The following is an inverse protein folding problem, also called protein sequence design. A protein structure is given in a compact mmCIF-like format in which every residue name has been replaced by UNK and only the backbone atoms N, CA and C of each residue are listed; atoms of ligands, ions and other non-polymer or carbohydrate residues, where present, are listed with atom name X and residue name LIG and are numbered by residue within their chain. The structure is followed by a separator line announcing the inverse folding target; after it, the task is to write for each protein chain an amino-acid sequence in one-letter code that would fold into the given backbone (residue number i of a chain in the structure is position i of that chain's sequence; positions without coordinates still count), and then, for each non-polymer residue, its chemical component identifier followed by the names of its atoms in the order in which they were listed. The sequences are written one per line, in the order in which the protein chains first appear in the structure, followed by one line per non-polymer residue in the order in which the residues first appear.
data_IF_923626961762
#
_entry.id   IF_923626961762
#
_cell.length_a   1.000
_cell.length_b   1.000
_cell.length_c   1.000
_cell.angle_alpha   90.00
_cell.angle_beta   90.00
_cell.angle_gamma   90.00
#
_symmetry.space_group_name_H-M   'P 1'
#
loop_
_entity.id
_entity.type
_entity.pdbx_description
1 polymer ?
#
# COMPACT_ATOMS: atom_id res chain seq x y z
N UNK A 1 3.07 23.02 9.69
CA UNK A 1 1.77 22.62 9.81
C UNK A 1 1.78 22.75 11.17
N UNK A 2 0.48 23.21 12.00
CA UNK A 2 0.12 23.52 12.66
C UNK A 2 -0.14 22.82 14.06
N UNK A 3 -0.14 21.41 13.57
CA UNK A 3 -0.35 19.96 14.69
C UNK A 3 -1.98 20.10 15.49
N UNK A 4 -2.55 20.65 14.68
CA UNK A 4 -4.26 20.75 15.19
C UNK A 4 -4.86 19.70 15.28
N UNK A 5 -4.11 18.32 14.63
CA UNK A 5 -4.95 17.43 14.58
C UNK A 5 -5.74 16.82 16.20
N UNK A 6 -6.46 15.83 15.90
CA UNK A 6 -6.96 15.28 16.71
C UNK A 6 -5.82 14.53 17.38
N UNK A 7 -5.64 14.23 18.97
CA UNK A 7 -5.06 13.47 19.47
C UNK A 7 -5.64 11.67 19.69
N UNK A 8 -5.73 11.03 18.25
CA UNK A 8 -6.52 9.93 18.11
C UNK A 8 -5.45 9.18 16.94
N UNK A 9 -5.39 7.33 17.73
CA UNK A 9 -4.61 6.40 16.94
C UNK A 9 -4.67 6.58 15.19
N UNK A 10 -3.69 6.65 14.32
CA UNK A 10 -4.18 6.34 12.93
C UNK A 10 -3.51 5.61 12.00
N UNK A 11 -4.62 4.88 11.23
CA UNK A 11 -4.05 3.43 10.41
C UNK A 11 -4.13 4.06 9.27
N UNK A 12 -2.96 3.90 8.58
CA UNK A 12 -3.09 4.37 7.05
C UNK A 12 -1.99 3.61 6.24
N UNK A 13 -2.47 3.73 5.14
CA UNK A 13 -1.83 3.41 4.13
C UNK A 13 -2.50 2.98 3.01
N UNK A 14 -1.84 2.04 1.83
CA UNK A 14 -2.24 2.09 0.54
C UNK A 14 -2.06 0.78 0.07
N UNK A 15 -2.57 -0.09 -1.35
CA UNK A 15 -2.30 -0.62 -2.06
C UNK A 15 -1.20 -0.97 -3.06
N UNK A 16 -0.39 -1.66 -3.12
CA UNK A 16 1.23 -1.50 -3.86
C UNK A 16 1.12 -0.86 -5.62
N UNK A 17 0.00 -1.07 -5.90
CA UNK A 17 -0.28 -0.62 -7.59
C UNK A 17 -1.15 0.42 -7.93
N UNK A 18 -1.37 1.59 -6.78
CA UNK A 18 -2.60 2.38 -6.76
C UNK A 18 -2.98 3.47 -7.96
N UNK A 19 -1.67 3.20 -8.27
CA UNK A 19 -1.96 4.31 -9.87
C UNK A 19 -1.13 3.47 -11.04
N UNK A 20 -1.74 2.16 -11.30
CA UNK A 20 -1.57 1.49 -12.42
C UNK A 20 -2.85 1.56 -13.46
N UNK A 21 -2.06 0.76 -14.66
CA UNK A 21 -3.28 0.85 -15.77
C UNK A 21 -3.56 1.93 -16.36
N UNK A 22 -5.01 2.12 -16.47
CA UNK A 22 -4.89 3.64 -17.16
C UNK A 22 -5.01 4.91 -16.61
N UNK A 23 -4.26 4.93 -15.56
CA UNK A 23 -3.31 6.17 -15.04
C UNK A 23 -2.21 6.32 -15.06
N UNK A 24 -1.16 5.13 -16.27
CA UNK A 24 -0.06 4.93 -16.23
C UNK A 24 0.30 5.41 -17.97
N UNK A 25 0.97 6.84 -18.19
CA UNK A 25 1.19 7.21 -18.94
C UNK A 25 2.25 6.35 -19.63
N UNK A 26 1.63 6.11 -20.99
CA UNK A 26 2.36 4.45 -22.00
C UNK A 26 3.37 5.17 -22.84
N UNK A 27 3.50 6.31 -22.53
CA UNK A 27 4.84 7.24 -23.53
C UNK A 27 5.79 7.64 -22.50
N UNK A 28 6.76 7.14 -22.59
CA UNK A 28 7.94 8.19 -22.10
C UNK A 28 9.22 6.66 -21.38
N UNK A 29 9.79 7.18 -20.92
CA UNK A 29 11.30 5.88 -20.78
C UNK A 29 12.04 6.09 -19.28
N UNK A 30 12.30 4.87 -18.62
CA UNK A 30 12.89 4.96 -17.78
C UNK A 30 13.82 5.98 -16.92
N UNK A 31 14.71 6.37 -18.15
CA UNK A 31 15.68 7.13 -18.27
C UNK A 31 15.02 8.88 -17.81
N UNK A 32 13.93 9.13 -18.62
CA UNK A 32 13.01 10.42 -18.19
C UNK A 32 13.11 10.55 -16.98
N UNK A 33 12.09 8.98 -16.31
CA UNK A 33 11.77 9.36 -14.97
C UNK A 33 12.97 9.08 -13.84
N UNK A 34 13.75 8.78 -14.15
CA UNK A 34 14.62 8.95 -12.80
C UNK A 34 15.41 10.04 -13.20
N UNK A 35 15.48 10.61 -14.18
CA UNK A 35 16.09 12.37 -14.25
C UNK A 35 15.48 13.40 -13.28
N UNK A 36 14.27 12.75 -13.02
CA UNK A 36 13.29 14.00 -11.87
C UNK A 36 14.21 13.67 -10.63
N UNK A 37 14.86 12.77 -10.40
CA UNK A 37 15.11 12.83 -9.15
C UNK A 37 17.06 13.65 -8.81
N UNK A 38 17.21 14.18 -10.22
CA UNK A 38 18.97 14.62 -9.79
C UNK A 38 19.92 13.81 -9.31
N UNK A 39 20.42 14.48 -8.57
CA UNK A 39 21.72 14.15 -8.06
C UNK A 39 21.34 12.58 -7.45
N UNK A 40 20.29 12.26 -6.67
CA UNK A 40 19.68 10.88 -6.40
C UNK A 40 19.12 9.97 -7.93
N UNK A 41 19.35 9.94 -8.61
CA UNK A 41 19.25 9.52 -9.79
C UNK A 41 19.51 7.71 -9.63
N UNK A 42 20.96 7.25 -9.38
CA UNK A 42 20.89 6.50 -9.07
C UNK A 42 20.51 5.25 -8.32
N UNK A 43 20.50 6.51 -7.00
CA UNK A 43 19.76 5.57 -5.87
C UNK A 43 18.63 5.47 -5.98
N UNK A 44 17.12 6.26 -6.70
CA UNK A 44 15.94 6.07 -7.75
C UNK A 44 16.23 4.30 -8.35
N UNK A 45 17.23 4.21 -9.62
CA UNK A 45 17.33 3.41 -10.03
C UNK A 45 17.46 1.78 -9.34
N UNK A 46 18.66 1.69 -8.60
CA UNK A 46 18.20 0.75 -7.30
C UNK A 46 17.63 0.44 -6.21
N UNK A 47 16.50 1.62 -6.27
CA UNK A 47 15.14 1.29 -5.66
C UNK A 47 14.26 1.10 -6.27
N UNK A 48 14.17 1.01 -7.60
CA UNK A 48 13.04 1.07 -8.37
C UNK A 48 12.84 -0.15 -9.29
N UNK A 49 14.54 -0.48 -9.95
CA UNK A 49 15.10 -0.82 -11.11
C UNK A 49 16.14 -1.57 -11.09
N UNK A 50 16.38 -2.12 -9.81
CA UNK A 50 17.50 -2.71 -9.42
C UNK A 50 18.71 -3.12 -10.43
N UNK A 51 18.23 -4.44 -10.99
CA UNK A 51 18.85 -5.09 -11.89
C UNK A 51 18.33 -4.66 -13.62
N UNK A 52 17.97 -3.46 -13.48
CA UNK A 52 17.35 -2.60 -14.80
C UNK A 52 16.26 -3.65 -16.06
N UNK A 53 15.80 -4.97 -15.78
CA UNK A 53 15.14 -5.43 -16.30
C UNK A 53 13.45 -4.92 -16.24
N UNK A 54 12.97 -4.11 -15.42
CA UNK A 54 11.48 -4.25 -14.86
C UNK A 54 11.48 -3.05 -16.46
N UNK A 55 10.02 -3.52 -17.14
CA UNK A 55 9.45 -2.34 -17.94
C UNK A 55 8.95 -1.49 -17.33
N UNK A 56 8.93 -0.15 -18.33
CA UNK A 56 8.85 1.30 -17.76
C UNK A 56 7.23 1.21 -16.93
N UNK A 57 6.07 0.34 -17.75
CA UNK A 57 5.17 0.86 -16.92
C UNK A 57 4.83 0.32 -15.56
N UNK A 58 5.76 -0.47 -15.20
CA UNK A 58 5.78 -1.19 -13.90
C UNK A 58 6.74 -0.55 -12.49
N UNK A 59 7.86 0.65 -13.67
CA UNK A 59 8.83 1.24 -12.72
C UNK A 59 8.14 2.10 -12.25
N UNK A 60 6.88 3.16 -13.46
CA UNK A 60 6.35 4.03 -13.47
C UNK A 60 5.19 3.96 -12.45
N UNK A 61 4.54 2.89 -12.65
CA UNK A 61 2.99 2.37 -11.17
C UNK A 61 3.66 2.91 -10.19
N UNK A 62 5.16 1.94 -9.85
CA UNK A 62 5.49 2.08 -8.21
C UNK A 62 5.96 3.75 -7.68
N UNK A 63 7.35 4.08 -8.90
CA UNK A 63 7.09 5.78 -8.39
C UNK A 63 5.69 6.33 -8.10
N UNK A 64 4.91 6.72 -8.97
CA UNK A 64 4.06 7.09 -8.83
C UNK A 64 2.55 6.82 -7.73
N UNK A 65 2.78 5.05 -7.36
CA UNK A 65 1.83 5.37 -6.12
C UNK A 65 2.90 5.69 -4.61
N UNK A 66 4.56 5.52 -4.49
CA UNK A 66 5.16 5.87 -3.61
C UNK A 66 4.50 7.65 -3.53
N UNK A 67 4.59 8.42 -4.75
CA UNK A 67 5.00 9.76 -4.79
C UNK A 67 3.74 10.21 -3.91
N UNK A 68 2.43 9.69 -4.28
CA UNK A 68 1.17 10.10 -4.08
C UNK A 68 0.26 9.45 -3.30
N UNK A 69 1.03 8.34 -2.76
CA UNK A 69 0.14 7.61 -1.38
C UNK A 69 1.39 7.13 -0.63
N UNK A 70 2.19 6.11 -0.80
CA UNK A 70 3.41 5.84 0.11
C UNK A 70 3.54 6.75 1.05
N UNK A 71 4.71 7.71 0.75
CA UNK A 71 5.01 9.00 0.84
C UNK A 71 4.55 9.72 1.59
N UNK A 72 3.24 10.45 1.31
CA UNK A 72 2.43 10.97 1.60
C UNK A 72 1.57 10.21 3.44
N UNK A 73 1.55 9.01 3.01
CA UNK A 73 1.12 8.04 4.54
C UNK A 73 2.10 8.08 5.20
N UNK A 74 3.17 7.63 5.05
CA UNK A 74 4.83 7.94 5.87
C UNK A 74 4.97 8.70 6.48
N UNK A 75 4.68 9.95 5.81
CA UNK A 75 5.16 11.73 6.61
C UNK A 75 3.94 11.63 7.35
N UNK A 76 2.48 11.66 7.16
CA UNK A 76 1.26 11.15 8.44
C UNK A 76 1.84 10.87 9.20
N UNK A 77 1.99 9.61 9.53
CA UNK A 77 2.37 8.46 10.46
C UNK A 77 3.61 8.99 11.26
N UNK A 78 4.53 9.66 10.54
CA UNK A 78 5.90 9.82 11.10
C UNK A 78 5.51 11.17 12.11
N UNK A 79 4.65 12.22 12.02
CA UNK A 79 4.18 13.45 12.14
C UNK A 79 3.41 12.59 13.73
N UNK A 80 2.53 11.25 13.91
CA UNK A 80 2.00 11.06 14.84
C UNK A 80 2.90 10.49 15.74
N UNK A 81 3.51 9.59 15.04
CA UNK A 81 4.51 8.69 15.82
C UNK A 81 5.58 10.03 16.90
N UNK A 82 5.55 11.28 15.93
CA UNK A 82 7.04 12.04 16.74
C UNK A 82 6.47 12.35 17.75
N UNK A 83 4.98 12.75 17.95
CA UNK A 83 3.99 13.53 19.11
C UNK A 83 3.64 12.11 20.02
N UNK A 84 4.20 11.02 20.24
CA UNK A 84 3.54 10.41 20.67
C UNK A 84 2.59 9.25 21.06
N UNK A 85 1.70 9.80 19.20
CA UNK A 85 0.23 9.38 19.29
C UNK A 85 0.59 7.88 17.98
N UNK A 86 -0.36 6.58 18.62
CA UNK A 86 -0.35 5.46 17.73
C UNK A 86 -0.22 5.63 16.53
N UNK A 87 0.37 5.14 15.66
CA UNK A 87 0.36 4.94 14.23
C UNK A 87 0.66 3.37 13.27
N UNK A 88 -0.15 3.25 12.28
CA UNK A 88 0.05 2.20 12.14
C UNK A 88 0.08 2.01 10.67
N UNK A 89 0.74 1.66 9.72
CA UNK A 89 0.96 1.34 8.05
C UNK A 89 0.73 0.09 7.40
N UNK A 90 0.08 0.29 6.43
CA UNK A 90 -0.56 -0.58 5.87
C UNK A 90 0.34 -0.92 4.13
N UNK A 91 0.54 -1.82 3.70
CA UNK A 91 0.74 -2.10 2.59
C UNK A 91 -0.24 -3.25 2.38
N UNK A 92 -0.91 -3.08 1.47
CA UNK A 92 -1.83 -4.09 0.67
C UNK A 92 -1.63 -4.44 -0.82
N UNK A 93 -0.55 -5.96 -0.84
CA UNK A 93 -0.31 -6.18 -1.81
C UNK A 93 -0.59 -7.61 -2.24
N UNK A 94 -1.35 -8.15 -2.07
CA UNK A 94 -2.33 -9.24 -2.41
C UNK A 94 -2.98 -9.25 -3.40
N UNK A 95 -2.53 -10.30 -4.42
CA UNK A 95 -3.12 -10.04 -5.64
C UNK A 95 -3.62 -12.01 -6.15
N UNK A 96 -5.31 -11.93 -5.66
CA UNK A 96 -6.35 -13.06 -6.00
C UNK A 96 -5.72 -13.63 -7.46
N UNK A 97 -5.43 -15.40 -7.14
CA UNK A 97 -4.45 -15.95 -8.18
C UNK A 97 -5.48 -15.79 -9.83
N UNK A 98 -7.19 -15.37 -9.62
CA UNK A 98 -7.61 -15.40 -10.82
C UNK A 98 -7.34 -13.74 -11.31
N UNK A 99 -6.33 -12.96 -10.35
CA UNK A 99 -6.72 -11.67 -10.98
C UNK A 99 -5.03 -11.19 -11.75
N UNK A 100 -4.36 -12.16 -11.47
CA UNK A 100 -3.16 -11.98 -11.41
C UNK A 100 -2.74 -11.52 -13.17
N UNK A 101 -3.43 -11.80 -13.95
CA UNK A 101 -2.71 -11.26 -15.45
C UNK A 101 -3.64 -10.16 -15.50
N UNK A 102 -4.61 -9.62 -14.97
CA UNK A 102 -5.31 -8.19 -14.92
C UNK A 102 -4.19 -7.16 -13.36
N UNK A 103 -3.58 -7.79 -12.36
CA UNK A 103 -3.03 -7.07 -11.85
C UNK A 103 -1.20 -7.21 -11.75
N UNK A 104 -1.02 -7.44 -12.59
CA UNK A 104 0.75 -7.53 -12.90
C UNK A 104 1.85 -6.92 -12.28
N UNK A 105 1.10 -5.59 -11.56
CA UNK A 105 1.94 -4.81 -10.65
C UNK A 105 1.76 -4.72 -9.56
N UNK A 106 0.57 -5.50 -9.02
CA UNK A 106 0.07 -5.50 -7.41
C UNK A 106 -1.62 -5.22 -7.81
N UNK A 107 -2.39 -4.74 -6.10
CA UNK A 107 -3.84 -4.71 -6.22
C UNK A 107 -3.51 -3.28 -6.63
N UNK A 108 -5.04 -2.72 -7.34
CA UNK A 108 -4.87 -1.29 -7.62
C UNK A 108 -5.58 -0.88 -6.85
N UNK A 109 -5.63 0.54 -7.48
CA UNK A 109 -7.10 1.41 -5.99
C UNK A 109 -8.10 1.30 -5.84
N UNK A 110 -8.55 0.92 -4.91
CA UNK A 110 -9.78 0.56 -3.84
C UNK A 110 -10.12 -0.89 -3.89
N UNK A 111 -8.87 -1.65 -4.45
CA UNK A 111 -8.71 -3.35 -4.48
C UNK A 111 -9.36 -3.61 -3.43
N UNK A 112 -8.69 -2.94 -2.07
CA UNK A 112 -8.55 -3.33 -0.58
C UNK A 112 -9.28 -3.16 0.21
N UNK A 113 -10.45 -2.22 -0.44
CA UNK A 113 -12.17 -2.01 0.08
C UNK A 113 -12.97 -3.46 -0.09
N UNK A 114 -12.93 -4.38 -0.53
CA UNK A 114 -13.15 -5.92 -0.40
C UNK A 114 -13.07 -6.39 0.31
N UNK A 115 -11.78 -6.72 0.90
CA UNK A 115 -11.52 -7.34 1.90
C UNK A 115 -11.41 -6.62 3.01
N UNK A 116 -10.87 -5.10 3.46
CA UNK A 116 -11.56 -4.78 4.10
C UNK A 116 -12.94 -5.34 5.15
N UNK A 117 -13.96 -4.83 4.14
CA UNK A 117 -14.90 -5.50 4.76
C UNK A 117 -15.59 -6.79 4.48
N UNK A 118 -15.08 -7.76 4.17
CA UNK A 118 -14.53 -9.08 3.94
C UNK A 118 -16.04 -9.29 3.32
N UNK A 119 -16.67 -9.09 2.14
CA UNK A 119 -17.59 -8.41 1.16
C UNK A 119 -17.37 -9.79 -0.21
N UNK A 120 -16.27 -10.05 -0.33
CA UNK A 120 -15.63 -10.29 -1.62
C UNK A 120 -16.48 -11.17 -2.64
N UNK A 121 -16.27 -10.53 -3.62
CA UNK A 121 -17.29 -11.07 -5.02
C UNK A 121 -16.56 -12.03 -6.03
N UNK A 122 -16.78 -13.33 -6.43
CA UNK A 122 -16.01 -13.75 -7.73
C UNK A 122 -16.69 -13.44 -8.60
N UNK A 123 -15.96 -13.10 -9.56
CA UNK A 123 -16.72 -12.66 -11.28
C UNK A 123 -17.53 -14.13 -12.03
N UNK A 124 -18.62 -13.52 -12.01
CA UNK A 124 -19.20 -14.57 -13.17
C UNK A 124 -20.33 -15.83 -12.36
N UNK A 125 -20.22 -15.32 -10.97
CA UNK A 125 -20.98 -16.31 -9.71
C UNK A 125 -19.54 -17.82 -9.71
N UNK A 126 -18.48 -17.51 -9.93
CA UNK A 126 -17.22 -18.17 -9.13
C UNK A 126 -17.62 -18.37 -7.90
N UNK A 127 -17.13 -19.54 -7.12
CA UNK A 127 -16.65 -19.50 -5.95
C UNK A 127 -15.51 -18.22 -5.68
N UNK A 128 -15.26 -17.40 -4.54
CA UNK A 128 -14.20 -16.77 -3.96
C UNK A 128 -13.39 -18.01 -3.27
N UNK A 129 -12.44 -18.37 -3.61
CA UNK A 129 -11.02 -18.74 -3.38
C UNK A 129 -10.84 -19.16 -1.96
N UNK A 130 -10.52 -20.31 -0.83
CA UNK A 130 -10.23 -20.44 0.32
C UNK A 130 -9.05 -19.21 0.94
N UNK A 131 -7.93 -19.33 0.21
CA UNK A 131 -7.12 -18.21 0.25
C UNK A 131 -7.68 -16.57 0.50
N UNK A 132 -8.19 -16.73 -0.67
CA UNK A 132 -8.97 -14.79 -0.53
C UNK A 132 -9.68 -14.66 0.19
N UNK A 133 -10.63 -16.00 0.93
CA UNK A 133 -11.45 -15.40 2.38
C UNK A 133 -10.62 -15.38 3.30
N UNK A 134 -9.60 -16.07 3.03
CA UNK A 134 -8.44 -16.27 4.91
C UNK A 134 -7.97 -14.39 4.72
N UNK A 135 -7.74 -13.67 3.87
CA UNK A 135 -6.96 -12.37 3.74
C UNK A 135 -8.04 -11.56 3.60
N UNK A 136 -9.34 -11.88 3.23
CA UNK A 136 -10.87 -10.75 3.90
C UNK A 136 -10.67 -10.89 5.20
N UNK A 137 -10.89 -11.93 5.71
CA UNK A 137 -10.52 -11.83 7.14
C UNK A 137 -10.38 -11.77 8.36
N UNK A 138 -8.37 -11.78 7.83
CA UNK A 138 -7.74 -10.97 8.57
C UNK A 138 -7.54 -9.39 8.24
N UNK A 139 -8.04 -9.25 7.23
CA UNK A 139 -7.89 -7.71 6.77
C UNK A 139 -8.77 -7.45 7.79
N UNK A 140 -10.05 -7.34 7.28
CA UNK A 140 -11.48 -7.12 8.22
C UNK A 140 -11.41 -6.84 10.05
N UNK A 141 -10.76 -8.11 10.71
CA UNK A 141 -10.21 -8.63 11.70
C UNK A 141 -9.35 -7.30 12.43
N UNK A 142 -8.04 -6.96 11.45
CA UNK A 142 -7.47 -5.84 11.95
C UNK A 142 -8.11 -4.50 11.96
N UNK A 143 -9.14 -3.94 10.86
CA UNK A 143 -10.22 -3.07 10.81
C UNK A 143 -10.64 -3.12 12.25
N UNK A 144 -11.54 -3.64 12.45
CA UNK A 144 -12.71 -4.16 13.70
C UNK A 144 -11.97 -3.77 14.77
N UNK A 145 -10.65 -4.41 14.80
CA UNK A 145 -9.91 -3.98 16.29
C UNK A 145 -9.41 -2.81 16.44
N UNK A 146 -8.77 -2.10 15.04
CA UNK A 146 -8.06 -0.80 15.17
C UNK A 146 -9.46 0.32 15.57
N UNK A 147 -10.71 0.13 14.97
CA UNK A 147 -11.81 0.82 14.94
C UNK A 147 -12.57 0.68 16.58
N UNK A 148 -12.19 -0.44 16.93
CA UNK A 148 -12.64 -0.50 18.34
C UNK A 148 -12.03 0.21 19.64
N UNK A 149 -10.41 0.02 19.65
CA UNK A 149 -9.41 -0.09 20.30
C UNK A 149 -8.60 1.12 19.84
N UNK A 150 -8.75 1.20 18.77
CA UNK A 150 -6.89 2.24 18.40
C UNK A 150 -6.28 1.17 18.12
N UNK A 151 -5.79 -0.08 17.90
CA UNK A 151 -5.19 -0.90 18.11
C UNK A 151 -5.44 -1.98 17.47
N UNK A 152 -4.82 -2.41 15.81
CA UNK A 152 -5.33 -3.49 15.09
C UNK A 152 -5.21 -4.74 15.56
N UNK A 153 -4.16 -4.63 17.06
CA UNK A 153 -3.99 -6.24 16.99
C UNK A 153 -4.36 -7.15 17.60
N UNK A 154 -4.82 -8.29 17.78
CA UNK A 154 -5.49 -9.21 18.32
C UNK A 154 -5.34 -10.59 18.20
N UNK A 155 -5.91 -11.69 19.14
CA UNK A 155 -5.62 -12.84 19.14
C UNK A 155 -5.84 -13.57 17.65
N UNK A 156 -5.26 -14.68 17.73
CA UNK A 156 -4.88 -15.37 16.07
C UNK A 156 -4.27 -14.00 14.85
N UNK A 157 -3.80 -12.96 15.28
CA UNK A 157 -3.64 -12.35 13.97
C UNK A 157 -1.71 -12.01 13.90
N UNK A 158 -0.87 -12.01 12.82
CA UNK A 158 0.18 -11.68 13.33
C UNK A 158 0.27 -10.45 13.70
N UNK A 159 1.66 -10.21 14.76
CA UNK A 159 1.49 -8.80 15.26
C UNK A 159 2.04 -7.57 14.21
N UNK A 160 1.17 -6.45 14.62
CA UNK A 160 1.08 -5.42 13.54
C UNK A 160 1.64 -4.31 14.32
N UNK A 161 3.45 -4.02 14.57
CA UNK A 161 4.15 -3.11 14.80
C UNK A 161 3.53 -1.40 14.70
N UNK A 162 3.84 -1.29 15.89
CA UNK A 162 3.91 0.38 15.89
C UNK A 162 4.46 0.91 14.69
N UNK A 163 4.15 2.21 14.29
CA UNK A 163 5.41 2.82 13.20
C UNK A 163 6.53 3.65 14.02
N UNK A 164 7.62 3.02 13.76
CA UNK A 164 8.86 4.41 14.14
C UNK A 164 9.74 4.91 13.33
N UNK A 165 9.91 6.31 12.81
CA UNK A 165 10.37 6.66 12.00
C UNK A 165 11.88 6.23 12.37
N UNK A 166 12.54 5.62 13.01
CA UNK A 166 14.00 4.97 13.30
C UNK A 166 14.09 3.73 12.75
N UNK A 167 13.37 2.85 12.70
CA UNK A 167 12.95 1.16 12.02
C UNK A 167 13.08 1.35 10.29
N UNK A 168 12.50 2.58 9.72
CA UNK A 168 12.08 2.96 8.51
C UNK A 168 13.20 2.91 7.51
#
# INVERSE_FOLDING_TARGET
KAGRQARVPIMIGNNSAEIGGAFVNASGTKEELFSLFGDLKDDAKAAYDPDGTKEFAEVQTRFNTDKVWAEPARFTAGIYATKGDPAYIFLFSYVPAAMKQRMQFGPGHGTDISYVFDNLRAPNGATVAPEDKEVARMMNAYWVNFARTGNPNGNGLPQWPLYSTKKN
#
